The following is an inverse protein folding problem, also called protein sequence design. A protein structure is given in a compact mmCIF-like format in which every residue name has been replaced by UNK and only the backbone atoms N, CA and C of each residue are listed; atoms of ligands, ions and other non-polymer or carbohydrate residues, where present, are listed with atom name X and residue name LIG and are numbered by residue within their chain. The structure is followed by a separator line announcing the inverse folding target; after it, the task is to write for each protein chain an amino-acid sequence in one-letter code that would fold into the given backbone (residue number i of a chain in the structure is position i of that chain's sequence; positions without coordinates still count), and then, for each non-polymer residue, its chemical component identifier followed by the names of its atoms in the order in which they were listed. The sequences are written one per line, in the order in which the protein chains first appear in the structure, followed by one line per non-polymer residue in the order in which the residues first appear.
data_IF_881755494483
#
_entry.id   IF_881755494483
#
_cell.length_a   1.000
_cell.length_b   1.000
_cell.length_c   1.000
_cell.angle_alpha   90.00
_cell.angle_beta   90.00
_cell.angle_gamma   90.00
#
_symmetry.space_group_name_H-M   'P 1'
#
loop_
_entity.id
_entity.type
_entity.pdbx_description
1 polymer ?
#
# COMPACT_ATOMS: atom_id res chain seq x y z
N UNK A 1 30.47 -44.10 -11.03
CA UNK A 1 29.28 -43.34 -10.05
C UNK A 1 27.89 -43.55 -11.03
N UNK A 2 27.12 -43.83 -10.30
CA UNK A 2 25.59 -43.39 -10.61
C UNK A 2 25.51 -41.99 -10.78
N UNK A 3 24.88 -41.47 -11.95
CA UNK A 3 24.99 -40.78 -12.38
C UNK A 3 24.16 -39.59 -11.37
N UNK A 4 23.82 -38.63 -11.60
CA UNK A 4 23.24 -37.92 -10.28
C UNK A 4 21.58 -37.99 -10.89
N UNK A 5 21.45 -38.43 -12.20
CA UNK A 5 20.07 -38.56 -13.25
C UNK A 5 19.25 -39.97 -12.71
N UNK A 6 20.23 -40.65 -12.55
CA UNK A 6 19.78 -42.34 -12.27
C UNK A 6 19.40 -42.61 -10.99
N UNK A 7 20.21 -41.33 -9.85
CA UNK A 7 19.51 -41.26 -8.38
C UNK A 7 18.25 -41.30 -8.07
N UNK A 8 17.77 -40.14 -8.96
CA UNK A 8 16.51 -39.53 -8.93
C UNK A 8 15.75 -39.55 -10.04
N UNK A 9 16.19 -40.78 -10.92
CA UNK A 9 14.78 -41.01 -11.73
C UNK A 9 14.34 -40.02 -12.46
N UNK A 10 15.56 -39.21 -12.47
CA UNK A 10 15.11 -37.75 -13.78
C UNK A 10 15.53 -37.69 -15.02
N UNK A 11 14.78 -36.52 -15.59
CA UNK A 11 15.63 -35.96 -17.29
C UNK A 11 17.02 -34.71 -16.84
N UNK A 12 17.65 -35.21 -17.51
CA UNK A 12 18.35 -33.87 -17.50
C UNK A 12 18.28 -32.60 -17.20
N UNK A 13 16.94 -31.82 -17.68
CA UNK A 13 15.94 -31.09 -17.31
C UNK A 13 15.90 -31.03 -15.86
N UNK A 14 15.17 -32.15 -14.89
CA UNK A 14 15.10 -32.36 -14.07
C UNK A 14 16.59 -31.82 -12.51
N UNK A 15 17.55 -32.31 -13.53
CA UNK A 15 18.88 -32.08 -12.61
C UNK A 15 19.01 -30.96 -12.24
N UNK A 16 18.75 -30.23 -13.52
CA UNK A 16 18.95 -28.46 -14.03
C UNK A 16 18.12 -27.73 -12.84
N UNK A 17 17.13 -27.88 -13.09
CA UNK A 17 15.98 -27.43 -11.87
C UNK A 17 16.18 -27.77 -10.85
N UNK A 18 16.81 -29.05 -10.28
CA UNK A 18 16.80 -28.93 -8.55
C UNK A 18 18.21 -28.54 -8.06
N UNK A 19 18.91 -28.16 -9.06
CA UNK A 19 20.62 -27.06 -9.12
C UNK A 19 19.89 -25.91 -8.90
N UNK A 20 19.39 -25.68 -9.27
CA UNK A 20 18.78 -24.05 -9.48
C UNK A 20 17.82 -23.95 -8.01
N UNK A 21 17.26 -24.82 -7.63
CA UNK A 21 16.23 -24.95 -6.47
C UNK A 21 17.23 -24.52 -5.29
N UNK A 22 18.03 -25.57 -5.21
CA UNK A 22 19.03 -26.36 -4.07
C UNK A 22 20.22 -24.61 -3.83
N UNK A 23 20.45 -24.37 -5.15
CA UNK A 23 21.22 -23.08 -4.66
C UNK A 23 20.42 -22.34 -4.62
N UNK A 24 19.25 -21.52 -5.00
CA UNK A 24 18.22 -20.79 -4.11
C UNK A 24 17.94 -20.58 -3.07
N UNK A 25 18.12 -22.07 -2.21
CA UNK A 25 17.10 -22.29 -0.80
C UNK A 25 19.06 -22.04 -0.65
N UNK A 26 19.68 -22.46 -0.80
CA UNK A 26 21.54 -21.89 0.05
C UNK A 26 21.60 -20.27 -0.08
N UNK A 27 20.90 -19.84 -1.28
CA UNK A 27 21.35 -18.17 -0.97
C UNK A 27 20.88 -17.68 -0.64
N UNK A 28 18.97 -18.18 -0.20
CA UNK A 28 18.04 -17.30 0.84
C UNK A 28 18.47 -18.18 2.33
N UNK A 29 18.63 -19.15 2.74
CA UNK A 29 18.59 -19.97 4.09
C UNK A 29 20.23 -19.60 4.97
N UNK A 30 21.02 -19.50 4.18
CA UNK A 30 22.29 -20.42 4.70
C UNK A 30 23.24 -18.95 3.35
N UNK A 31 22.74 -17.58 3.56
CA UNK A 31 23.60 -16.54 2.75
C UNK A 31 24.92 -16.45 3.06
N UNK A 32 24.91 -17.02 4.87
CA UNK A 32 26.78 -16.57 5.30
C UNK A 32 27.62 -17.90 5.02
N UNK A 33 26.87 -19.04 4.44
CA UNK A 33 27.68 -19.98 4.18
C UNK A 33 28.11 -19.90 2.38
N UNK A 34 27.19 -19.54 1.75
CA UNK A 34 28.01 -19.35 0.55
C UNK A 34 28.48 -18.12 0.16
N UNK A 35 29.27 -17.89 -1.32
CA UNK A 35 29.36 -16.60 -1.84
C UNK A 35 28.27 -15.75 -2.35
N UNK A 36 28.39 -14.35 -2.07
CA UNK A 36 27.29 -13.69 -2.57
C UNK A 36 26.84 -13.50 -3.85
N UNK A 37 27.98 -13.94 -4.98
CA UNK A 37 27.40 -14.13 -6.68
C UNK A 37 26.40 -14.95 -6.19
N UNK A 38 26.17 -15.80 -5.85
CA UNK A 38 25.21 -17.09 -6.24
C UNK A 38 23.89 -16.82 -5.90
N UNK A 39 23.67 -15.45 -5.58
CA UNK A 39 22.14 -14.63 -5.56
C UNK A 39 21.94 -14.26 -7.17
N UNK A 40 23.17 -13.42 -7.66
CA UNK A 40 22.98 -12.67 -9.02
C UNK A 40 23.41 -14.51 -10.17
N UNK A 41 23.83 -15.29 -10.00
CA UNK A 41 23.92 -16.49 -11.08
C UNK A 41 22.42 -16.99 -10.89
N UNK A 42 21.67 -17.32 -9.51
CA UNK A 42 20.28 -17.96 -9.75
C UNK A 42 19.78 -17.26 -10.05
N UNK A 43 18.90 -15.80 -9.62
CA UNK A 43 17.87 -15.16 -9.71
C UNK A 43 17.10 -15.75 -10.98
N UNK A 44 18.17 -15.31 -11.73
CA UNK A 44 17.18 -15.47 -13.16
C UNK A 44 17.16 -16.89 -14.26
N UNK A 45 17.68 -18.05 -13.72
CA UNK A 45 17.63 -19.26 -13.63
C UNK A 45 16.17 -19.58 -12.65
N UNK A 46 16.53 -19.13 -11.67
CA UNK A 46 15.06 -19.03 -11.12
C UNK A 46 14.02 -18.44 -11.30
N UNK A 47 13.59 -17.19 -11.48
CA UNK A 47 12.75 -16.44 -12.63
C UNK A 47 12.48 -17.33 -13.71
N UNK A 48 13.18 -17.84 -14.32
CA UNK A 48 12.47 -18.72 -15.82
C UNK A 48 11.91 -20.06 -15.20
N UNK A 49 12.08 -20.48 -14.13
CA UNK A 49 11.71 -21.65 -13.79
C UNK A 49 10.39 -21.40 -12.82
N UNK A 50 9.96 -20.01 -12.27
CA UNK A 50 8.96 -19.58 -11.91
C UNK A 50 7.46 -19.27 -13.58
N UNK A 51 8.31 -18.70 -14.56
CA UNK A 51 7.82 -18.64 -15.79
C UNK A 51 7.58 -19.87 -16.42
N UNK A 52 8.23 -20.82 -16.36
CA UNK A 52 8.00 -21.91 -17.33
C UNK A 52 7.01 -23.07 -17.39
N UNK A 53 6.37 -23.06 -16.52
CA UNK A 53 4.78 -23.74 -16.06
C UNK A 53 5.11 -24.90 -15.57
N UNK A 54 5.95 -25.68 -15.00
CA UNK A 54 6.48 -26.97 -15.17
C UNK A 54 5.96 -27.29 -13.43
N UNK A 55 5.22 -27.92 -13.41
CA UNK A 55 4.67 -28.10 -12.12
C UNK A 55 5.30 -28.56 -11.08
N UNK A 56 6.22 -29.29 -11.09
CA UNK A 56 7.28 -30.13 -10.86
C UNK A 56 8.18 -29.10 -9.51
N UNK A 57 8.70 -27.84 -10.22
CA UNK A 57 9.35 -26.98 -9.66
C UNK A 57 9.60 -25.50 -9.37
N UNK A 58 8.22 -24.99 -10.08
CA UNK A 58 7.31 -23.68 -10.27
C UNK A 58 7.27 -23.33 -9.18
N UNK A 59 6.24 -24.10 -8.15
CA UNK A 59 5.66 -23.67 -7.19
C UNK A 59 7.18 -23.50 -6.32
N UNK A 60 8.29 -24.08 -5.58
CA UNK A 60 9.22 -24.21 -5.01
C UNK A 60 9.98 -23.02 -5.57
N UNK A 61 10.40 -23.28 -6.94
CA UNK A 61 10.64 -21.67 -7.56
C UNK A 61 10.43 -20.52 -6.88
N UNK A 62 8.90 -20.84 -6.96
CA UNK A 62 7.91 -19.24 -6.47
C UNK A 62 7.81 -18.87 -5.16
N UNK A 63 7.86 -20.03 -4.12
CA UNK A 63 8.01 -20.22 -2.42
C UNK A 63 9.21 -19.52 -2.34
N UNK A 64 10.54 -20.04 -3.01
CA UNK A 64 11.96 -19.58 -2.57
C UNK A 64 12.11 -18.03 -2.93
N UNK A 65 11.73 -17.63 -4.26
CA UNK A 65 11.98 -16.27 -4.78
C UNK A 65 10.78 -15.47 -3.64
N UNK A 66 9.35 -15.81 -3.20
CA UNK A 66 8.83 -15.42 -2.43
C UNK A 66 9.83 -14.82 -1.05
N UNK A 67 10.43 -16.02 -0.63
CA UNK A 67 10.58 -15.95 0.89
C UNK A 67 12.23 -14.65 0.35
N UNK A 68 12.56 -15.41 -0.03
CA UNK A 68 14.33 -14.11 -0.27
C UNK A 68 13.81 -13.00 -1.04
N UNK A 69 12.95 -12.26 -1.00
CA UNK A 69 12.56 -11.00 -1.66
C UNK A 69 13.34 -9.80 -1.15
N UNK A 70 13.13 -9.91 0.20
CA UNK A 70 13.11 -8.50 1.14
C UNK A 70 14.97 -8.58 1.38
N UNK A 71 14.97 -9.70 1.46
CA UNK A 71 16.81 -9.69 2.34
C UNK A 71 17.54 -9.95 0.71
N UNK A 72 17.52 -10.79 -0.51
CA UNK A 72 18.01 -11.44 -1.34
C UNK A 72 18.40 -11.18 -2.53
N UNK A 73 16.84 -11.30 -2.95
CA UNK A 73 16.37 -11.00 -4.53
C UNK A 73 16.51 -9.57 -4.72
N UNK A 74 15.75 -8.80 -3.85
CA UNK A 74 15.11 -7.24 -4.56
C UNK A 74 16.26 -6.41 -5.26
N UNK A 75 17.72 -6.42 -4.68
CA UNK A 75 19.23 -6.06 -4.96
C UNK A 75 19.12 -6.60 -6.08
N UNK A 76 19.01 -7.59 -6.50
CA UNK A 76 19.46 -8.17 -7.66
C UNK A 76 18.44 -7.77 -9.07
N UNK A 77 17.59 -7.85 -8.51
CA UNK A 77 15.96 -8.02 -10.04
C UNK A 77 15.20 -6.99 -9.75
N UNK A 78 15.39 -5.55 -8.97
CA UNK A 78 14.53 -4.42 -8.81
C UNK A 78 14.12 -3.89 -9.74
N UNK A 79 14.66 -3.62 -10.66
CA UNK A 79 14.01 -3.50 -12.13
C UNK A 79 13.16 -4.22 -12.92
N UNK A 80 13.00 -5.37 -12.71
CA UNK A 80 12.27 -6.58 -13.21
C UNK A 80 10.99 -6.78 -12.24
N UNK A 81 11.22 -6.73 -11.31
CA UNK A 81 10.13 -6.82 -10.14
C UNK A 81 8.49 -6.55 -10.93
N UNK A 82 8.10 -5.32 -11.60
CA UNK A 82 6.94 -4.86 -12.25
C UNK A 82 6.78 -5.65 -13.46
N UNK A 83 7.31 -6.16 -14.26
CA UNK A 83 7.59 -6.61 -15.24
C UNK A 83 7.14 -8.09 -14.81
N UNK A 84 7.73 -8.73 -14.08
CA UNK A 84 6.98 -9.88 -13.04
C UNK A 84 5.91 -10.09 -12.78
N UNK A 85 5.17 -8.75 -12.17
CA UNK A 85 4.07 -9.06 -11.53
C UNK A 85 3.68 -8.72 -12.81
N UNK A 86 3.61 -7.66 -13.78
CA UNK A 86 2.85 -7.79 -15.04
C UNK A 86 2.83 -9.24 -16.07
N UNK A 87 3.90 -10.04 -15.69
CA UNK A 87 3.47 -11.52 -16.30
C UNK A 87 2.59 -12.38 -15.72
N UNK A 88 3.12 -12.19 -14.34
CA UNK A 88 1.76 -13.42 -13.34
C UNK A 88 -0.05 -12.92 -13.41
N UNK A 89 0.06 -10.99 -13.36
CA UNK A 89 -1.27 -10.68 -14.25
C UNK A 89 -1.75 -11.04 -15.26
N UNK A 90 -0.68 -11.27 -15.80
CA UNK A 90 -1.25 -11.83 -17.96
C UNK A 90 -1.39 -13.50 -18.00
N UNK A 91 -0.92 -14.11 -16.69
CA UNK A 91 -1.41 -15.41 -16.33
C UNK A 91 -2.61 -16.05 -16.19
N UNK A 92 -2.69 -14.95 -15.14
CA UNK A 92 -4.28 -15.06 -14.21
C UNK A 92 -5.08 -14.40 -15.65
N UNK A 93 -4.81 -13.98 -16.79
CA UNK A 93 -5.93 -13.43 -17.71
C UNK A 93 -6.53 -14.46 -18.09
N UNK A 94 -5.07 -14.89 -18.99
CA UNK A 94 -5.18 -16.51 -20.37
C UNK A 94 -5.99 -17.40 -19.24
N UNK A 95 -5.77 -18.01 -18.19
CA UNK A 95 -5.98 -19.06 -17.30
C UNK A 95 -7.48 -19.16 -17.38
N UNK A 96 -8.08 -17.94 -17.14
CA UNK A 96 -9.42 -17.79 -17.06
C UNK A 96 -10.45 -17.49 -17.95
N UNK A 97 -9.83 -17.64 -19.26
CA UNK A 97 -10.31 -17.69 -20.25
C UNK A 97 -10.25 -19.47 -20.62
N UNK A 98 -9.24 -19.71 -20.51
CA UNK A 98 -8.95 -21.31 -21.14
C UNK A 98 -9.60 -22.20 -20.90
N UNK A 99 -10.16 -22.29 -19.19
CA UNK A 99 -11.00 -23.26 -19.36
C UNK A 99 -12.43 -24.11 -20.02
N UNK A 100 -12.44 -23.66 -21.32
CA UNK A 100 -13.54 -24.69 -21.87
C UNK A 100 -12.62 -25.83 -22.53
N UNK A 101 -11.71 -26.10 -22.42
CA UNK A 101 -10.86 -27.19 -23.42
C UNK A 101 -9.89 -27.51 -22.85
N UNK A 102 -9.19 -27.96 -21.82
CA UNK A 102 -8.32 -28.33 -21.20
C UNK A 102 -8.27 -29.44 -20.17
N UNK A 103 -7.59 -31.03 -20.58
CA UNK A 103 -7.95 -32.20 -19.59
C UNK A 103 -7.82 -31.64 -18.16
N UNK A 104 -8.43 -32.54 -17.29
CA UNK A 104 -8.37 -32.75 -16.50
C UNK A 104 -7.38 -32.82 -15.17
N UNK A 105 -5.98 -33.27 -15.62
CA UNK A 105 -5.01 -33.33 -14.92
C UNK A 105 -4.26 -32.21 -14.98
N UNK A 106 -3.75 -31.56 -15.77
CA UNK A 106 -3.29 -30.68 -16.53
C UNK A 106 -4.15 -29.42 -15.73
N UNK A 107 -4.97 -29.41 -15.69
CA UNK A 107 -6.05 -28.27 -14.85
C UNK A 107 -5.65 -28.22 -13.41
N UNK A 108 -5.78 -29.14 -12.68
CA UNK A 108 -5.55 -29.85 -11.62
C UNK A 108 -3.85 -28.97 -10.96
N UNK A 109 -3.07 -29.09 -11.69
CA UNK A 109 -1.46 -28.79 -11.28
C UNK A 109 -1.54 -27.46 -11.86
N UNK A 110 -2.17 -26.93 -13.34
CA UNK A 110 -1.66 -25.35 -13.27
C UNK A 110 -2.89 -24.39 -12.04
N UNK A 111 -3.85 -25.06 -11.49
CA UNK A 111 -4.72 -24.66 -10.36
C UNK A 111 -3.64 -24.56 -9.15
N UNK A 112 -2.47 -24.87 -9.40
CA UNK A 112 -1.66 -24.65 -7.77
C UNK A 112 -0.49 -24.09 -8.07
N UNK A 113 -0.20 -24.13 -9.36
CA UNK A 113 1.07 -23.40 -9.10
C UNK A 113 0.51 -21.50 -9.06
N UNK A 114 -1.05 -21.39 -9.79
CA UNK A 114 -1.66 -19.64 -9.58
C UNK A 114 -1.54 -19.63 -8.49
N UNK A 115 -2.59 -20.54 -7.58
CA UNK A 115 -2.80 -20.03 -6.35
C UNK A 115 -1.17 -19.89 -5.35
N UNK A 116 0.07 -20.52 -6.05
CA UNK A 116 1.15 -20.13 -5.20
C UNK A 116 1.46 -19.06 -5.49
N UNK A 117 1.49 -18.62 -7.19
CA UNK A 117 2.09 -17.60 -7.76
C UNK A 117 0.91 -16.24 -7.39
N UNK A 118 -0.13 -16.25 -7.13
CA UNK A 118 -1.20 -15.16 -6.34
C UNK A 118 -1.23 -15.02 -4.88
N UNK A 119 -0.97 -16.30 -4.27
CA UNK A 119 -1.33 -16.40 -3.05
C UNK A 119 0.24 -16.17 -2.12
N UNK A 120 1.68 -16.15 -3.07
CA UNK A 120 2.76 -16.24 -2.12
C UNK A 120 3.03 -15.34 -2.73
N UNK A 121 4.07 -15.80 -4.15
CA UNK A 121 4.89 -14.64 -5.12
C UNK A 121 4.51 -13.30 -4.84
N UNK A 122 3.10 -13.39 -5.49
CA UNK A 122 2.57 -11.66 -6.45
C UNK A 122 2.91 -10.56 -4.75
N UNK A 123 2.33 -11.05 -3.53
CA UNK A 123 2.45 -9.92 -2.50
C UNK A 123 3.81 -9.63 -2.44
N UNK A 124 5.00 -10.97 -2.15
CA UNK A 124 6.23 -10.39 -1.54
C UNK A 124 6.95 -9.92 -3.04
N UNK A 125 6.37 -9.91 -4.02
CA UNK A 125 7.01 -8.53 -5.12
C UNK A 125 6.47 -7.44 -4.49
N UNK A 126 4.69 -7.63 -4.47
CA UNK A 126 4.58 -6.00 -4.47
C UNK A 126 4.96 -5.18 -3.10
N UNK A 127 4.84 -6.53 -2.05
CA UNK A 127 6.08 -5.55 -0.60
C UNK A 127 7.22 -5.26 -1.28
N UNK A 128 7.84 -6.15 -2.40
CA UNK A 128 9.55 -5.39 -2.56
C UNK A 128 9.51 -4.20 -3.07
N UNK A 129 8.42 -4.14 -3.93
CA UNK A 129 8.70 -2.56 -5.01
C UNK A 129 6.84 -2.27 -5.33
N UNK A 130 6.45 -1.34 -3.94
CA UNK A 130 5.51 -0.86 -3.89
C UNK A 130 4.89 0.32 -5.11
N UNK A 131 5.86 1.01 -5.63
CA UNK A 131 5.26 1.96 -6.46
C UNK A 131 5.38 1.11 -7.98
N UNK A 132 6.01 0.18 -8.04
CA UNK A 132 6.06 -0.44 -9.24
C UNK A 132 4.83 -1.85 -9.78
N UNK A 133 4.26 -2.23 -8.22
CA UNK A 133 3.15 -3.03 -8.31
C UNK A 133 1.86 -1.89 -7.94
N UNK A 134 1.54 -0.56 -7.64
CA UNK A 134 0.98 0.40 -7.88
C UNK A 134 0.40 0.86 -9.16
N UNK A 135 1.82 0.83 -10.12
CA UNK A 135 2.02 1.40 -11.45
C UNK A 135 1.01 0.08 -12.62
N UNK A 136 1.96 -1.04 -12.15
CA UNK A 136 1.10 -1.87 -12.57
C UNK A 136 -0.64 -2.35 -12.72
N UNK A 137 -1.00 -2.12 -11.62
CA UNK A 137 -2.63 -2.59 -11.30
C UNK A 137 -3.17 -1.26 -11.84
N UNK A 138 -2.58 -0.15 -11.83
CA UNK A 138 -3.19 1.56 -12.63
C UNK A 138 -3.29 1.51 -13.77
N UNK A 139 -2.36 0.52 -14.66
CA UNK A 139 -1.90 0.31 -16.12
C UNK A 139 -3.63 -0.50 -16.27
N UNK A 140 -3.20 -1.61 -14.94
CA UNK A 140 -4.43 -2.95 -15.69
C UNK A 140 -6.12 -2.74 -15.85
N UNK A 141 -6.37 -1.69 -14.38
CA UNK A 141 -7.51 -1.18 -14.93
C UNK A 141 -8.12 -0.69 -16.13
N UNK A 142 -7.48 0.13 -17.11
CA UNK A 142 -7.85 0.75 -17.86
C UNK A 142 -7.36 -0.65 -19.20
N UNK A 143 -6.12 -1.26 -19.01
CA UNK A 143 -6.15 -2.37 -20.39
C UNK A 143 -6.65 -3.77 -20.48
N UNK A 144 -7.25 -3.79 -19.30
CA UNK A 144 -8.49 -5.31 -19.08
C UNK A 144 -9.62 -5.44 -18.96
N UNK A 145 -10.50 -6.28 -19.61
CA UNK A 145 -11.67 -5.95 -19.50
C UNK A 145 -12.67 -5.48 -18.05
N UNK A 146 -13.57 -5.24 -18.04
CA UNK A 146 -14.33 -4.82 -16.84
C UNK A 146 -14.50 -5.96 -15.35
N UNK A 147 -14.64 -7.28 -16.45
CA UNK A 147 -14.58 -8.62 -15.59
C UNK A 147 -13.64 -9.60 -15.31
N UNK A 148 -12.89 -8.70 -15.84
CA UNK A 148 -11.12 -9.25 -15.66
C UNK A 148 -11.01 -9.60 -14.15
N UNK A 149 -10.32 -10.89 -13.63
CA UNK A 149 -10.05 -11.63 -12.51
C UNK A 149 -8.67 -10.95 -12.06
N UNK A 150 -8.33 -10.05 -13.20
CA UNK A 150 -7.01 -9.32 -12.02
C UNK A 150 -7.40 -8.25 -11.39
N UNK A 151 -8.85 -7.51 -11.42
CA UNK A 151 -9.07 -6.39 -10.55
C UNK A 151 -8.89 -7.10 -9.28
N UNK A 152 -9.90 -8.46 -9.02
CA UNK A 152 -9.68 -9.11 -7.72
C UNK A 152 -8.38 -9.29 -7.36
N UNK A 153 -7.47 -9.83 -7.59
CA UNK A 153 -6.24 -10.11 -7.67
C UNK A 153 -5.92 -9.25 -7.25
N UNK A 154 -5.73 -8.07 -7.35
CA UNK A 154 -5.28 -6.60 -7.44
C UNK A 154 -5.63 -6.15 -5.81
N UNK A 155 -6.96 -6.07 -5.75
CA UNK A 155 -7.46 -5.74 -4.31
C UNK A 155 -6.94 -6.68 -3.21
N UNK A 156 -7.02 -7.95 -3.62
CA UNK A 156 -6.77 -9.55 -2.66
C UNK A 156 -4.97 -9.01 -2.42
N UNK A 157 -4.14 -8.80 -3.49
CA UNK A 157 -2.86 -8.10 -3.46
C UNK A 157 -2.52 -6.91 -2.54
N UNK A 158 -3.52 -5.65 -2.44
CA UNK A 158 -3.49 -5.18 -1.84
C UNK A 158 -3.69 -4.96 -0.48
N UNK A 159 -4.43 -5.86 0.35
CA UNK A 159 -4.84 -5.94 1.28
C UNK A 159 -3.41 -6.82 1.92
N UNK A 160 -2.88 -7.72 1.44
CA UNK A 160 -1.82 -8.22 1.89
C UNK A 160 -0.53 -7.01 2.07
N UNK A 161 -0.36 -6.12 1.07
CA UNK A 161 0.58 -5.18 1.29
C UNK A 161 0.71 -3.69 1.95
N UNK A 162 -0.94 -3.59 2.47
CA UNK A 162 -1.19 -2.73 3.59
C UNK A 162 -0.92 -3.70 4.92
N UNK A 163 -1.26 -4.63 5.04
CA UNK A 163 -0.66 -5.18 6.31
C UNK A 163 0.38 -5.74 6.77
N UNK A 164 1.44 -6.14 5.41
CA UNK A 164 2.81 -6.70 5.55
C UNK A 164 3.53 -5.21 5.49
N UNK A 165 3.32 -4.07 4.89
CA UNK A 165 4.18 -3.14 4.66
C UNK A 165 3.79 -1.53 4.97
N UNK A 166 2.89 -1.64 5.81
CA UNK A 166 2.38 -0.14 6.33
C UNK A 166 3.05 0.92 6.08
N UNK A 167 3.87 1.37 6.86
CA UNK A 167 4.67 1.84 6.78
C UNK A 167 5.03 2.55 5.50
N UNK A 168 5.53 1.91 4.18
CA UNK A 168 6.30 1.73 2.85
C UNK A 168 4.74 2.29 2.19
N UNK A 169 3.88 1.96 2.67
CA UNK A 169 2.75 2.23 1.74
C UNK A 169 2.07 3.72 1.77
N UNK A 170 2.18 3.87 3.28
CA UNK A 170 1.41 5.69 3.35
C UNK A 170 1.93 6.31 2.46
N UNK A 171 2.63 6.92 2.13
CA UNK A 171 3.27 7.92 0.69
C UNK A 171 2.44 7.29 -0.84
N UNK A 172 1.88 6.43 -0.84
CA UNK A 172 0.93 6.33 -1.58
C UNK A 172 -0.71 5.85 -1.25
N UNK A 173 -0.62 6.18 -0.30
CA UNK A 173 -2.44 6.35 0.31
C UNK A 173 -3.62 6.99 -1.05
N UNK A 174 -3.51 7.90 -1.49
CA UNK A 174 -3.85 8.73 -2.18
C UNK A 174 -4.29 7.64 -3.23
N UNK A 175 -3.02 6.68 -3.90
CA UNK A 175 -3.18 6.29 -4.92
C UNK A 175 -4.58 4.74 -4.81
N UNK A 176 -4.06 4.04 -3.61
CA UNK A 176 -4.58 2.98 -3.30
C UNK A 176 -5.87 3.40 -3.19
N UNK A 177 -6.42 3.96 -2.56
CA UNK A 177 -7.91 4.45 -2.09
C UNK A 177 -8.44 4.76 -3.58
N UNK A 178 -7.39 5.96 -4.40
CA UNK A 178 -8.00 6.01 -5.77
C UNK A 178 -8.60 4.57 -6.75
N UNK A 179 -7.54 3.55 -6.71
CA UNK A 179 -7.60 2.86 -6.97
C UNK A 179 -8.87 1.80 -6.71
N UNK A 180 -8.92 1.56 -5.31
CA UNK A 180 -9.89 0.84 -4.72
C UNK A 180 -11.84 1.74 -4.87
N UNK A 181 -12.00 2.91 -5.41
CA UNK A 181 -12.83 3.76 -5.25
C UNK A 181 -12.97 3.64 -6.96
N UNK A 182 -12.05 3.22 -7.79
CA UNK A 182 -12.44 3.42 -9.35
C UNK A 182 -12.91 1.40 -9.59
N UNK A 183 -12.35 0.89 -9.04
CA UNK A 183 -13.54 -0.20 -8.97
C UNK A 183 -14.79 -0.61 -7.94
N UNK A 184 -15.04 0.36 -7.45
CA UNK A 184 -16.26 0.00 -7.10
C UNK A 184 -17.25 1.40 -7.80
N UNK A 185 -16.65 2.28 -8.75
CA UNK A 185 -17.31 3.17 -9.21
C UNK A 185 -18.97 3.03 -10.17
N UNK A 186 -19.81 3.64 -9.45
CA UNK A 186 -21.33 3.45 -10.27
C UNK A 186 -21.35 3.64 -11.78
N UNK A 187 -20.73 3.85 -12.41
CA UNK A 187 -20.39 3.98 -13.77
C UNK A 187 -20.12 2.62 -14.89
N UNK A 188 -19.26 1.44 -13.63
CA UNK A 188 -18.90 0.46 -14.18
C UNK A 188 -19.16 -0.88 -13.68
N UNK A 189 -20.68 -0.60 -14.11
CA UNK A 189 -21.39 -1.49 -13.31
C UNK A 189 -21.05 -3.17 -13.65
N UNK A 190 -20.18 -3.24 -14.49
CA UNK A 190 -19.49 -4.82 -14.46
C UNK A 190 -18.73 -5.01 -13.51
N UNK A 191 -17.30 -4.30 -13.27
CA UNK A 191 -16.39 -4.24 -12.40
C UNK A 191 -16.58 -4.07 -11.34
N UNK A 192 -17.86 -3.35 -11.05
CA UNK A 192 -18.43 -3.30 -9.69
C UNK A 192 -18.95 -4.49 -9.15
N UNK A 193 -19.81 -5.10 -9.89
CA UNK A 193 -20.38 -6.23 -9.74
C UNK A 193 -19.55 -7.49 -9.11
N UNK A 194 -18.03 -7.29 -9.73
CA UNK A 194 -16.99 -8.38 -9.79
C UNK A 194 -16.28 -7.87 -7.97
N UNK A 195 -16.08 -6.70 -7.97
CA UNK A 195 -15.26 -6.32 -7.09
C UNK A 195 -15.66 -5.95 -5.71
N UNK A 196 -16.92 -4.89 -5.46
CA UNK A 196 -17.52 -4.70 -4.04
C UNK A 196 -16.99 -5.33 -3.53
N UNK A 197 -17.37 -6.72 -3.19
CA UNK A 197 -17.30 -7.34 -1.69
C UNK A 197 -15.77 -7.21 -1.09
N UNK A 198 -14.44 -7.51 -2.41
CA UNK A 198 -12.86 -7.11 -1.89
C UNK A 198 -12.39 -5.77 -2.11
N UNK A 199 -13.36 -4.79 -2.98
CA UNK A 199 -12.69 -3.57 -2.59
C UNK A 199 -13.33 -2.62 -1.30
N UNK A 200 -14.82 -3.24 -0.93
CA UNK A 200 -14.97 -3.22 0.39
C UNK A 200 -13.68 -3.34 2.04
N UNK A 201 -13.18 -5.20 1.59
CA UNK A 201 -12.72 -5.21 2.41
C UNK A 201 -11.44 -4.72 2.38
N UNK A 202 -10.80 -4.38 1.01
CA UNK A 202 -9.71 -3.36 0.54
C UNK A 202 -9.36 -2.11 1.66
N UNK A 203 -10.78 -1.45 1.48
CA UNK A 203 -11.04 -0.41 2.00
C UNK A 203 -11.47 -0.23 3.66
N UNK A 204 -11.42 -1.50 4.21
CA UNK A 204 -11.57 -1.49 5.66
C UNK A 204 -10.38 -1.80 6.02
N UNK A 205 -9.68 -2.64 5.48
CA UNK A 205 -8.32 -2.85 5.89
C UNK A 205 -7.34 -1.39 6.07
N UNK A 206 -7.19 -0.66 4.76
CA UNK A 206 -6.88 0.57 4.91
C UNK A 206 -7.20 1.19 6.22
N UNK A 207 -8.78 1.43 6.33
CA UNK A 207 -8.83 2.35 7.71
C UNK A 207 -8.90 1.63 8.74
N UNK A 208 -8.62 0.88 9.07
CA UNK A 208 -7.86 -0.33 10.05
C UNK A 208 -6.58 0.20 10.39
N UNK A 209 -5.58 0.34 9.41
CA UNK A 209 -4.06 -0.01 9.44
C UNK A 209 -3.72 1.63 9.03
N UNK A 210 -3.95 2.23 8.56
CA UNK A 210 -4.14 4.10 8.25
C UNK A 210 -5.05 4.82 9.11
N UNK A 211 -4.21 5.37 10.10
CA UNK A 211 -4.95 6.05 11.60
C UNK A 211 -5.45 7.38 10.47
N UNK A 212 -4.70 7.92 9.54
CA UNK A 212 -5.15 9.33 8.96
C UNK A 212 -6.13 9.27 7.37
N UNK A 213 -6.56 7.39 7.97
CA UNK A 213 -8.11 7.26 7.03
C UNK A 213 -9.28 7.31 7.90
N UNK A 214 -10.21 7.58 7.67
CA UNK A 214 -11.46 7.67 8.28
C UNK A 214 -12.81 6.93 7.34
N UNK A 215 -13.51 6.39 7.68
CA UNK A 215 -14.77 5.86 7.05
C UNK A 215 -15.70 6.04 7.76
N UNK A 216 -16.94 6.92 7.58
CA UNK A 216 -18.15 7.14 8.46
C UNK A 216 -18.86 6.32 7.45
N UNK A 217 -19.51 5.41 8.49
CA UNK A 217 -20.76 4.20 7.20
C UNK A 217 -22.02 4.76 6.94
N UNK A 218 -22.27 5.72 8.44
CA UNK A 218 -23.68 6.04 8.40
C UNK A 218 -23.68 7.51 7.41
N UNK A 219 -22.84 7.99 7.20
CA UNK A 219 -23.33 9.57 6.22
C UNK A 219 -22.26 9.04 4.68
N UNK A 220 -21.80 7.69 4.56
CA UNK A 220 -21.17 6.73 3.73
C UNK A 220 -20.03 8.02 2.91
N UNK A 221 -18.99 8.20 3.89
CA UNK A 221 -17.82 9.36 3.51
C UNK A 221 -16.71 8.78 3.78
N UNK A 222 -15.85 9.15 3.14
CA UNK A 222 -14.50 8.56 3.11
C UNK A 222 -13.25 9.99 3.70
N UNK A 223 -12.53 9.82 4.42
CA UNK A 223 -11.52 11.05 4.60
C UNK A 223 -9.65 10.41 4.59
N UNK A 224 -9.30 11.03 3.61
CA UNK A 224 -7.61 10.73 3.42
C UNK A 224 -6.98 11.59 3.69
N UNK A 225 -6.28 11.44 4.82
CA UNK A 225 -5.20 12.50 5.36
C UNK A 225 -3.65 12.26 4.94
N UNK A 226 -3.01 13.00 4.14
CA UNK A 226 -1.82 13.35 3.85
C UNK A 226 -0.76 13.01 5.00
N UNK A 227 -0.22 11.97 5.47
CA UNK A 227 0.97 11.47 6.71
C UNK A 227 2.31 11.80 5.96
N UNK A 228 2.65 12.12 5.06
CA UNK A 228 3.99 12.56 4.54
C UNK A 228 4.28 13.82 3.95
N UNK A 229 3.28 14.64 3.46
CA UNK A 229 2.87 15.85 2.67
C UNK A 229 3.87 16.71 3.35
N UNK A 230 4.39 17.60 2.36
CA UNK A 230 5.79 18.52 2.34
C UNK A 230 4.86 19.50 3.48
N UNK A 231 5.60 19.96 4.47
CA UNK A 231 6.15 20.91 5.14
C UNK A 231 4.88 21.68 5.03
N UNK A 232 4.56 22.21 4.07
CA UNK A 232 3.98 23.29 3.87
C UNK A 232 2.41 22.91 3.13
N UNK A 233 2.60 21.93 2.62
CA UNK A 233 1.53 21.48 1.56
C UNK A 233 0.58 19.90 1.80
N UNK A 234 0.21 19.86 3.14
CA UNK A 234 -0.74 18.77 3.33
C UNK A 234 -1.98 18.83 3.02
N UNK A 235 -3.12 17.77 2.33
CA UNK A 235 -4.31 17.61 2.05
C UNK A 235 -4.64 16.83 3.17
N UNK A 236 -6.56 16.90 3.56
CA UNK A 236 -7.12 16.13 3.81
C UNK A 236 -8.07 16.18 2.17
N UNK A 237 -8.58 14.80 1.63
CA UNK A 237 -9.82 14.71 0.58
C UNK A 237 -10.48 13.68 1.55
N UNK A 238 -12.03 14.77 0.96
CA UNK A 238 -13.24 13.57 1.56
C UNK A 238 -13.95 13.27 0.03
N UNK A 239 -14.24 12.15 -0.16
CA UNK A 239 -14.69 11.16 -1.20
C UNK A 239 -16.37 10.97 -0.21
N UNK A 240 -17.66 10.77 -1.73
CA UNK A 240 -18.61 10.37 -1.38
C UNK A 240 -18.26 8.96 -1.31
N UNK A 241 -18.90 8.35 -0.96
CA UNK A 241 -18.58 6.56 -1.12
C UNK A 241 -19.97 5.55 -1.87
N UNK A 242 -21.24 6.99 -1.64
CA UNK A 242 -22.18 6.80 -3.36
C UNK A 242 -21.87 6.91 -4.50
N UNK A 243 -21.23 7.98 -4.60
CA UNK A 243 -20.71 8.20 -6.23
C UNK A 243 -19.25 8.16 -6.47
N UNK A 244 -18.80 7.19 -5.30
CA UNK A 244 -17.38 7.26 -5.60
C UNK A 244 -16.59 8.46 -6.03
N UNK A 245 -16.99 9.65 -5.27
CA UNK A 245 -16.14 11.05 -6.13
C UNK A 245 -15.29 11.59 -4.93
N UNK A 246 -14.71 12.50 -5.19
CA UNK A 246 -13.86 13.27 -4.33
C UNK A 246 -14.74 14.54 -3.87
N UNK A 247 -15.21 14.99 -2.83
CA UNK A 247 -16.37 15.81 -3.17
C UNK A 247 -15.81 17.36 -1.94
N UNK A 248 -14.96 17.15 -0.95
CA UNK A 248 -13.75 17.87 -0.58
C UNK A 248 -12.36 17.98 -0.41
N UNK A 249 -11.70 19.10 -0.96
CA UNK A 249 -10.16 18.77 -0.68
C UNK A 249 -9.88 20.07 0.49
N UNK A 250 -9.32 19.79 1.39
CA UNK A 250 -8.74 20.88 2.79
C UNK A 250 -7.66 20.75 2.58
N UNK A 251 -6.80 22.02 2.54
CA UNK A 251 -5.52 22.27 2.34
C UNK A 251 -5.31 22.69 3.74
N UNK A 252 -3.95 21.60 4.57
CA UNK A 252 -3.48 22.17 5.93
C UNK A 252 -1.77 22.18 5.76
N UNK A 253 -1.35 22.95 7.04
CA UNK A 253 -0.22 22.99 6.88
C UNK A 253 0.80 21.88 7.50
N UNK A 254 0.40 21.32 7.84
CA UNK A 254 1.49 19.72 8.45
C UNK A 254 0.46 18.81 8.17
N UNK A 255 1.27 17.66 8.49
CA UNK A 255 1.69 16.35 7.80
C UNK A 255 -0.02 15.53 8.99
N UNK A 256 -1.00 14.88 8.82
CA UNK A 256 -2.14 14.52 9.63
C UNK A 256 -1.88 12.85 9.83
N UNK A 257 -1.51 12.89 11.05
CA UNK A 257 -1.06 11.76 11.92
C UNK A 257 -2.70 10.80 12.29
N UNK A 258 -3.49 11.47 12.64
CA UNK A 258 -5.36 10.60 12.66
C UNK A 258 -6.60 11.44 12.01
N UNK A 259 -7.05 10.47 11.62
CA UNK A 259 -8.62 11.48 11.44
C UNK A 259 -9.67 10.78 12.21
N UNK A 260 -10.96 11.10 12.16
CA UNK A 260 -11.84 10.51 13.26
C UNK A 260 -13.33 11.55 12.58
N UNK A 261 -14.28 11.17 11.67
CA UNK A 261 -15.51 11.77 11.60
C UNK A 261 -16.44 11.65 12.90
N UNK A 262 -17.04 12.80 13.01
CA UNK A 262 -17.86 12.56 13.94
C UNK A 262 -19.30 11.42 14.08
N UNK A 263 -19.89 11.05 14.98
CA UNK A 263 -20.94 9.81 14.47
C UNK A 263 -22.00 10.09 13.27
N UNK A 264 -22.50 11.85 13.78
CA UNK A 264 -23.58 12.49 12.04
C UNK A 264 -22.54 12.36 11.15
N UNK A 265 -21.45 11.73 10.96
CA UNK A 265 -20.86 12.38 10.00
C UNK A 265 -20.51 13.56 9.39
N UNK A 266 -20.71 15.07 9.96
CA UNK A 266 -21.36 16.50 9.56
C UNK A 266 -20.19 16.82 10.18
N UNK A 267 -18.73 16.26 10.51
CA UNK A 267 -17.68 16.88 10.88
C UNK A 267 -16.77 16.10 10.80
N UNK A 268 -14.93 16.98 10.55
CA UNK A 268 -14.01 15.63 10.74
C UNK A 268 -13.03 16.52 11.75
N UNK A 269 -12.28 15.62 12.21
CA UNK A 269 -11.49 15.97 13.19
C UNK A 269 -10.20 15.20 13.09
N UNK A 270 -9.03 16.26 12.68
CA UNK A 270 -7.57 15.67 12.33
C UNK A 270 -6.49 16.22 13.39
N UNK A 271 -5.99 15.08 13.77
CA UNK A 271 -4.49 15.33 14.48
C UNK A 271 -3.02 15.37 13.74
N UNK A 272 -2.22 16.13 14.06
CA UNK A 272 -1.07 16.29 13.58
C UNK A 272 0.08 16.04 14.82
N UNK A 273 0.97 14.86 14.93
CA UNK A 273 1.86 15.17 16.17
C UNK A 273 3.22 15.80 15.50
N UNK A 274 3.24 16.63 14.12
CA UNK A 274 4.45 17.71 13.88
C UNK A 274 3.87 18.94 14.69
N UNK A 275 2.58 19.56 14.09
CA UNK A 275 2.10 20.31 14.54
C UNK A 275 1.70 20.56 16.42
N UNK A 276 1.36 19.38 16.87
CA UNK A 276 0.86 19.36 17.91
C UNK A 276 -0.33 19.96 18.33
N UNK A 277 -1.62 19.35 17.30
CA UNK A 277 -2.30 20.18 17.05
C UNK A 277 -3.69 19.28 16.68
N UNK A 278 -4.80 19.57 17.32
CA UNK A 278 -6.54 19.30 16.46
C UNK A 278 -6.85 20.19 16.14
N UNK A 279 -6.97 19.87 15.10
CA UNK A 279 -8.01 20.48 13.87
C UNK A 279 -9.25 19.97 13.91
N UNK A 280 -10.47 20.99 13.77
CA UNK A 280 -12.16 20.52 13.89
C UNK A 280 -12.34 21.46 12.25
N UNK A 281 -13.18 20.81 11.52
CA UNK A 281 -14.09 21.78 10.12
C UNK A 281 -15.78 20.53 10.46
N UNK A 282 -16.56 21.75 10.70
CA UNK A 282 -18.10 21.03 10.23
C UNK A 282 -17.67 21.09 8.58
N UNK A 283 -18.27 19.71 7.82
CA UNK A 283 -18.22 19.49 6.52
C UNK A 283 -19.54 19.80 6.40
N UNK A 284 -20.82 20.12 7.20
CA UNK A 284 -22.31 20.39 7.24
C UNK A 284 -22.92 19.16 6.69
N UNK A 285 -24.44 19.50 6.35
CA UNK A 285 -24.85 18.28 6.34
C UNK A 285 -25.57 17.48 4.82
N UNK A 286 -25.25 16.92 4.55
CA UNK A 286 -25.99 15.69 3.32
C UNK A 286 -26.71 16.67 2.45
N UNK A 287 -28.27 16.84 2.86
CA UNK A 287 -29.39 17.56 2.34
C UNK A 287 -28.90 18.92 1.96
N UNK A 288 -27.92 19.64 2.48
CA UNK A 288 -27.81 21.07 1.94
C UNK A 288 -26.74 21.54 0.90
N UNK A 289 -25.75 20.27 1.09
CA UNK A 289 -24.22 19.64 0.21
C UNK A 289 -25.46 20.00 -1.27
N UNK A 290 -25.73 18.77 -1.57
CA UNK A 290 -26.81 18.37 -2.32
C UNK A 290 -27.49 19.69 -3.69
N UNK A 291 -27.94 20.51 -1.97
CA UNK A 291 -28.87 21.60 -2.84
C UNK A 291 -28.09 23.01 -3.40
N UNK A 292 -26.89 23.44 -2.48
CA UNK A 292 -26.04 24.27 -2.74
C UNK A 292 -24.83 24.80 -3.92
N UNK A 293 -24.58 23.80 -4.56
CA UNK A 293 -23.27 23.06 -5.55
C UNK A 293 -22.53 24.13 -5.13
N UNK A 294 -21.87 24.85 -3.75
CA UNK A 294 -20.95 25.60 -3.55
C UNK A 294 -19.94 24.86 -2.91
N UNK A 295 -18.94 25.69 -3.69
CA UNK A 295 -17.51 24.89 -3.28
C UNK A 295 -16.91 25.79 -2.72
N UNK A 296 -17.33 26.25 -1.41
CA UNK A 296 -16.89 27.09 -0.28
C UNK A 296 -15.98 26.59 -0.21
N UNK A 297 -14.56 26.69 0.26
CA UNK A 297 -13.35 26.10 0.85
C UNK A 297 -13.77 25.87 2.64
N UNK A 298 -13.74 25.05 2.89
CA UNK A 298 -14.02 24.71 4.01
C UNK A 298 -13.16 25.15 5.12
N UNK A 299 -13.32 25.70 5.94
CA UNK A 299 -11.93 26.69 6.98
C UNK A 299 -12.34 25.94 7.89
N UNK A 300 -11.05 25.60 8.96
CA UNK A 300 -10.50 24.88 10.43
C UNK A 300 -11.82 26.04 11.02
N UNK A 301 -12.54 25.30 11.94
CA UNK A 301 -13.81 25.84 13.05
C UNK A 301 -13.11 25.76 14.14
N UNK A 302 -11.82 24.97 14.13
CA UNK A 302 -11.43 25.09 15.63
C UNK A 302 -10.11 24.49 15.35
N UNK A 303 -8.91 25.27 16.13
CA UNK A 303 -7.93 24.44 16.70
C UNK A 303 -7.88 24.47 17.74
N UNK A 304 -7.36 23.04 18.25
CA UNK A 304 -6.49 22.91 19.74
C UNK A 304 -5.39 22.37 19.49
N UNK A 305 -4.42 23.40 20.67
CA UNK A 305 -3.04 22.98 20.73
C UNK A 305 -3.02 21.44 21.84
N UNK A 306 -2.14 20.53 21.16
CA UNK A 306 -2.02 19.35 22.47
C UNK A 306 -0.57 19.62 23.30
N UNK A 307 -0.62 19.74 24.19
CA UNK A 307 0.19 19.81 25.05
C UNK A 307 1.67 18.54 24.93
N UNK A 308 2.47 19.11 25.10
CA UNK A 308 4.06 17.87 24.43
C UNK A 308 4.10 16.71 25.47
N UNK A 309 3.68 15.88 25.65
CA UNK A 309 3.79 14.52 26.39
C UNK A 309 4.79 13.67 26.00
N UNK A 310 5.45 12.98 27.59
CA UNK A 310 6.66 12.41 27.02
C UNK A 310 6.73 10.89 26.29
N UNK A 311 6.71 11.37 24.77
CA UNK A 311 6.47 9.57 24.17
C UNK A 311 6.96 10.42 22.82
N UNK A 312 6.07 11.69 22.62
CA UNK A 312 6.82 11.97 21.17
C UNK A 312 7.58 12.23 20.70
N UNK A 313 7.98 12.26 19.19
CA UNK A 313 9.55 12.33 18.48
C UNK A 313 10.07 13.16 18.76
N UNK A 314 11.06 12.89 19.26
CA UNK A 314 12.38 14.48 19.43
C UNK A 314 11.85 15.79 18.25
N UNK A 315 11.49 15.12 17.05
CA UNK A 315 11.50 16.33 15.94
C UNK A 315 9.78 16.51 15.90
N UNK A 316 8.69 16.55 17.36
CA UNK A 316 7.89 17.18 17.61
C UNK A 316 7.70 18.54 18.12
N UNK A 317 8.96 18.32 18.95
CA UNK A 317 9.51 19.69 19.46
C UNK A 317 9.28 20.86 18.73
N UNK A 318 8.38 22.17 19.70
CA UNK A 318 8.38 23.22 19.05
C UNK A 318 9.48 23.96 17.95
N UNK A 319 10.72 23.62 18.79
CA UNK A 319 11.96 23.67 18.03
C UNK A 319 12.50 23.29 16.94
N UNK A 320 12.08 22.39 16.21
CA UNK A 320 11.73 21.88 14.86
C UNK A 320 11.20 22.80 14.04
N UNK A 321 9.79 23.13 13.90
CA UNK A 321 8.56 23.90 13.59
C UNK A 321 9.54 25.31 13.79
N UNK A 322 9.87 25.59 14.25
CA UNK A 322 10.68 27.24 15.04
C UNK A 322 11.98 27.17 13.77
N UNK A 323 11.73 26.18 13.86
CA UNK A 323 13.65 26.06 12.63
C UNK A 323 13.33 25.78 11.52
N UNK A 324 12.70 25.28 10.95
CA UNK A 324 11.79 25.23 9.52
C UNK A 324 11.61 26.90 9.29
N UNK A 325 10.91 27.50 9.60
CA UNK A 325 10.40 28.69 9.46
C UNK A 325 11.01 29.85 9.65
N UNK A 326 12.30 29.92 10.34
CA UNK A 326 12.88 30.48 10.32
C UNK A 326 14.50 30.52 9.63
N UNK A 327 14.59 28.77 9.05
CA UNK A 327 15.86 28.54 8.51
C UNK A 327 15.25 28.91 6.54
N UNK A 328 14.30 29.41 5.99
CA UNK A 328 14.03 29.30 4.70
C UNK A 328 14.64 30.64 3.99
N UNK A 329 15.20 31.89 4.87
CA UNK A 329 15.80 32.59 4.02
C UNK A 329 17.07 32.91 3.67
N UNK A 330 17.34 32.20 3.74
CA UNK A 330 19.09 31.54 3.91
C UNK A 330 19.61 30.81 2.20
N UNK A 331 18.97 30.17 1.20
CA UNK A 331 19.82 29.79 0.08
C UNK A 331 19.06 30.31 -1.05
N UNK A 332 20.09 31.71 -1.56
CA UNK A 332 20.81 31.90 -3.30
C UNK A 332 20.98 31.30 -3.55
N UNK A 333 20.57 30.66 -4.89
CA UNK A 333 21.14 30.33 -5.89
C UNK A 333 22.20 28.97 -6.21
N UNK A 334 21.96 28.01 -5.91
CA UNK A 334 22.70 27.19 -7.39
C UNK A 334 22.33 25.95 -7.81
N UNK A 335 22.77 25.57 -8.75
CA UNK A 335 21.61 24.84 -9.91
C UNK A 335 22.10 22.99 -10.07
N UNK A 336 21.64 21.91 -9.76
CA UNK A 336 21.93 20.83 -10.22
C UNK A 336 22.52 19.53 -9.10
N UNK A 337 21.92 18.79 -9.21
CA UNK A 337 22.12 17.05 -8.72
C UNK A 337 21.91 16.68 -7.14
N UNK A 338 22.30 17.20 -5.85
CA UNK A 338 22.02 17.44 -4.85
C UNK A 338 20.81 17.44 -4.31
N UNK A 339 19.94 17.70 -4.88
CA UNK A 339 18.65 18.06 -4.09
C UNK A 339 17.49 16.48 -4.03
N UNK A 340 17.61 15.86 -5.29
CA UNK A 340 17.02 14.37 -5.59
C UNK A 340 17.32 13.33 -4.43
N UNK A 341 18.36 13.19 -4.39
CA UNK A 341 19.12 12.46 -3.10
C UNK A 341 18.92 13.19 -1.55
N UNK A 342 18.54 14.09 -1.41
CA UNK A 342 18.35 14.74 -0.30
C UNK A 342 16.49 14.73 0.34
N UNK A 343 16.00 14.63 -0.96
CA UNK A 343 14.73 14.16 -0.86
C UNK A 343 14.38 13.04 -0.73
N UNK A 344 14.94 11.73 -1.28
CA UNK A 344 14.68 10.90 -0.72
C UNK A 344 15.30 10.46 0.66
N UNK A 345 16.39 10.95 0.77
CA UNK A 345 16.59 10.70 2.41
C UNK A 345 15.81 11.11 3.18
N UNK A 346 15.05 12.31 3.00
CA UNK A 346 14.38 12.71 4.35
C UNK A 346 12.64 12.05 3.95
N UNK A 347 12.60 11.40 2.88
CA UNK A 347 11.32 10.52 2.57
C UNK A 347 11.63 9.33 3.50
N UNK A 348 12.92 8.37 3.35
CA UNK A 348 13.14 7.73 3.95
C UNK A 348 12.93 7.89 5.40
N UNK A 349 13.38 9.30 6.15
CA UNK A 349 12.95 9.48 7.12
C UNK A 349 12.15 9.24 7.83
N UNK A 350 11.10 10.41 7.14
CA UNK A 350 9.75 10.63 7.25
C UNK A 350 8.98 9.07 7.53
N UNK A 351 8.63 8.26 6.56
CA UNK A 351 8.51 6.50 6.66
C UNK A 351 9.09 5.66 7.69
N UNK A 352 10.41 5.85 8.47
CA UNK A 352 10.94 5.58 9.22
C UNK A 352 9.91 5.88 10.91
N UNK A 353 9.72 7.16 10.66
CA UNK A 353 9.23 7.84 11.81
C UNK A 353 7.94 7.78 12.18
N UNK A 354 7.01 6.95 10.69
CA UNK A 354 5.80 6.97 10.74
C UNK A 354 5.22 5.98 12.44
N UNK A 355 4.52 7.15 12.90
CA UNK A 355 3.89 6.03 14.15
C UNK A 355 2.53 6.00 13.35
N UNK A 356 1.91 4.53 13.19
CA UNK A 356 0.73 3.94 12.96
C UNK A 356 0.04 3.56 14.18
N UNK A 357 0.27 3.96 15.21
CA UNK A 357 -0.57 3.81 16.45
C UNK A 357 -1.60 5.16 17.00
N UNK A 358 -1.40 5.50 16.46
CA UNK A 358 -1.89 6.68 17.06
C UNK A 358 -3.67 6.26 16.49
N UNK A 359 -5.07 6.88 17.60
CA UNK A 359 -6.36 6.91 17.53
C UNK A 359 -6.87 8.08 17.75
N UNK A 360 -7.47 8.41 17.27
CA UNK A 360 -8.69 9.38 17.35
C UNK A 360 -9.89 9.31 17.85
N UNK A 361 -10.53 9.23 18.85
CA UNK A 361 -12.09 8.89 18.95
C UNK A 361 -12.98 9.33 19.83
N UNK A 362 -14.28 9.35 19.34
CA UNK A 362 -15.17 10.47 19.97
C UNK A 362 -16.22 10.17 21.09
N UNK A 363 -15.79 10.86 22.15
CA UNK A 363 -16.20 9.69 23.34
C UNK A 363 -17.12 10.95 24.38
N UNK A 364 -17.44 11.83 23.53
CA UNK A 364 -19.17 12.37 23.54
C UNK A 364 -19.26 13.46 22.79
N UNK A 365 -20.00 14.51 23.01
CA UNK A 365 -21.05 15.65 22.04
C UNK A 365 -19.58 16.38 22.08
N UNK A 366 -18.93 16.50 21.00
CA UNK A 366 -17.83 17.55 20.95
C UNK A 366 -16.83 17.38 21.35
N UNK A 367 -16.49 16.43 21.89
CA UNK A 367 -15.47 15.39 22.85
C UNK A 367 -14.81 14.30 22.08
N UNK A 368 -13.69 14.83 21.67
CA UNK A 368 -12.26 13.74 21.18
C UNK A 368 -11.17 13.15 22.51
N UNK A 369 -11.16 12.15 21.83
CA UNK A 369 -10.12 11.40 23.12
C UNK A 369 -8.83 10.99 21.74
N UNK A 370 -7.92 11.28 22.06
CA UNK A 370 -6.24 10.86 21.88
C UNK A 370 -5.58 9.99 22.46
N UNK A 371 -5.31 8.63 21.87
CA UNK A 371 -4.72 7.73 22.42
C UNK A 371 -3.54 7.38 21.14
N UNK A 372 -2.07 6.89 21.69
CA UNK A 372 -0.95 6.35 21.22
C UNK A 372 -0.79 5.11 21.47
N UNK A 373 -0.37 4.12 21.17
CA UNK A 373 -0.40 2.82 21.49
C UNK A 373 -0.82 2.18 22.21
N UNK A 374 -2.64 2.62 22.51
CA UNK A 374 -3.92 2.39 23.46
C UNK A 374 -3.68 2.93 24.77
N UNK A 375 -2.28 3.88 25.23
CA UNK A 375 -2.33 5.05 26.15
C UNK A 375 -3.15 6.46 25.66
N UNK A 376 -3.61 6.58 26.55
CA UNK A 376 -4.91 7.87 26.34
C UNK A 376 -3.79 9.40 26.84
N UNK A 377 -3.50 9.81 25.34
CA UNK A 377 -2.87 11.52 26.00
C UNK A 377 -3.74 12.37 26.15
N UNK A 378 -4.97 12.70 26.04
CA UNK A 378 -5.51 13.26 26.42
C UNK A 378 -7.20 13.53 25.97
N UNK A 379 -8.41 13.94 26.95
CA UNK A 379 -9.47 14.36 26.20
C UNK A 379 -9.71 15.34 25.80
N UNK A 380 -9.98 16.24 24.29
CA UNK A 380 -9.79 17.69 24.15
C UNK A 380 -11.81 17.73 23.47
N UNK A 381 -12.42 19.01 24.16
CA UNK A 381 -13.15 19.57 23.85
C UNK A 381 -12.97 20.19 22.35
N UNK A 382 -14.18 19.81 21.33
CA UNK A 382 -14.47 20.70 20.22
C UNK A 382 -15.39 21.71 20.27
#
# INVERSE_FOLDING_TARGET
MPDWTSCVRGTSQDAMASQIIVAAALAVWYSSLVKPRLAIVVVHPLMKLVMATNEKYSCTAAEILAEGMESTWKACISSEIPRLIADIFFQVECVSGASANASAQNSAASLNIRETLVGILLPSLAMADIPGFLHVIESQIWSTASDSPVHVVSLMTLIRVVRGSPRNLAPYLDKVVTFILQTMDPGNLVMRKTCILSSMAALKEVVRMFPMVALNDTSSRLAVGDAIGDINNSSIRVYDMQSMSKIKEMTVTTAITALSFSPDGEGLVAFSENGLMIRWWSLGSVWWEKLSRNLVPVQCTKLIFVPPWEGFSPNSTRSSIMASALGNDRHANSPGNGQDSSEMDRLVLLIHNLDLSYRLEWVGERKVKLTQHGHELGTFQL
#
